data_IF_823835092888
#
_entry.id   IF_823835092888
#
_cell.length_a   1.000
_cell.length_b   1.000
_cell.length_c   1.000
_cell.angle_alpha   90.00
_cell.angle_beta   90.00
_cell.angle_gamma   90.00
#
_symmetry.space_group_name_H-M   'P 1'
#
loop_
_entity.id
_entity.type
_entity.pdbx_description
1 polymer ?
#
# COMPACT_ATOMS: atom_id res chain seq x y z
N UNK A 1 40.39 12.10 -7.54
CA UNK A 1 39.58 10.87 -7.00
C UNK A 1 40.50 10.53 -5.28
N UNK A 2 38.96 10.77 -5.10
CA UNK A 2 39.42 9.86 -3.27
C UNK A 2 38.03 9.00 -3.31
N UNK A 3 39.07 7.73 -2.61
CA UNK A 3 38.15 6.63 -2.51
C UNK A 3 37.56 6.70 -1.51
N UNK A 4 35.93 6.71 -1.52
CA UNK A 4 34.50 6.87 -0.03
C UNK A 4 34.75 5.61 -0.05
N UNK A 5 35.51 5.36 1.22
CA UNK A 5 35.81 3.71 2.08
C UNK A 5 33.67 3.89 2.40
N UNK A 6 32.98 2.84 1.74
CA UNK A 6 31.88 2.62 2.15
C UNK A 6 31.72 1.53 3.37
N UNK A 7 31.78 1.84 4.54
CA UNK A 7 31.43 1.26 6.05
C UNK A 7 30.20 0.78 6.10
N UNK A 8 30.55 -0.66 6.19
CA UNK A 8 29.12 -1.70 5.85
C UNK A 8 28.65 -1.40 7.53
N UNK A 9 27.03 -0.81 8.05
CA UNK A 9 26.67 -0.55 8.98
C UNK A 9 25.86 -1.86 8.64
N UNK A 10 26.18 -2.55 10.06
CA UNK A 10 25.54 -4.25 10.17
C UNK A 10 23.81 -4.11 10.46
N UNK A 11 23.01 -4.39 10.03
CA UNK A 11 21.92 -4.28 10.12
C UNK A 11 20.94 -4.69 11.54
N UNK A 12 20.79 -3.58 12.16
CA UNK A 12 20.12 -4.29 13.80
C UNK A 12 19.06 -4.89 13.46
N UNK A 13 19.04 -5.95 13.89
CA UNK A 13 17.19 -6.84 14.05
C UNK A 13 16.19 -6.06 14.47
N UNK A 14 15.38 -5.54 13.78
CA UNK A 14 14.31 -5.03 14.23
C UNK A 14 13.65 -5.91 15.09
N UNK A 15 13.20 -5.87 16.17
CA UNK A 15 12.18 -6.91 16.73
C UNK A 15 10.65 -7.17 16.26
N UNK A 16 10.41 -8.40 15.58
CA UNK A 16 9.40 -8.60 15.38
C UNK A 16 8.36 -8.41 16.40
N UNK A 17 7.58 -7.61 16.35
CA UNK A 17 6.27 -7.41 17.19
C UNK A 17 5.28 -8.34 16.30
N UNK A 18 5.09 -9.46 17.55
CA UNK A 18 4.53 -10.63 17.44
C UNK A 18 3.00 -10.29 17.69
N UNK A 19 2.44 -9.85 16.35
CA UNK A 19 1.01 -9.86 16.32
C UNK A 19 0.20 -11.32 17.15
N UNK A 20 -0.46 -10.39 18.32
CA UNK A 20 -1.60 -11.32 19.27
C UNK A 20 -2.79 -11.88 18.13
N UNK A 21 -3.04 -12.82 17.21
CA UNK A 21 -3.92 -13.38 16.72
C UNK A 21 -5.44 -13.13 17.89
N UNK A 22 -6.27 -12.60 17.51
CA UNK A 22 -7.82 -12.86 18.19
C UNK A 22 -8.39 -14.22 17.69
N UNK A 23 -9.04 -14.42 18.82
CA UNK A 23 -9.69 -15.94 19.16
C UNK A 23 -10.36 -16.28 17.50
N UNK A 24 -11.09 -14.70 16.64
CA UNK A 24 -11.73 -14.95 15.55
C UNK A 24 -10.84 -15.11 14.43
N UNK A 25 -9.31 -15.08 14.39
CA UNK A 25 -8.54 -15.19 13.65
C UNK A 25 -7.95 -13.48 13.14
N UNK A 26 -8.62 -12.28 13.74
CA UNK A 26 -8.21 -10.89 13.44
C UNK A 26 -7.09 -10.70 14.22
N UNK A 27 -6.20 -9.35 13.83
CA UNK A 27 -5.24 -8.92 14.47
C UNK A 27 -5.54 -8.01 15.42
N UNK A 28 -5.39 -8.58 16.70
CA UNK A 28 -5.59 -7.84 18.27
C UNK A 28 -5.78 -6.35 18.11
N UNK A 29 -5.39 -5.51 16.74
CA UNK A 29 -5.37 -4.22 17.13
C UNK A 29 -6.65 -3.59 16.73
N UNK A 30 -7.01 -4.50 15.62
CA UNK A 30 -8.23 -4.09 14.79
C UNK A 30 -9.73 -3.66 15.85
N UNK A 31 -10.73 -3.00 15.45
CA UNK A 31 -11.89 -2.29 15.85
C UNK A 31 -12.76 -4.25 16.02
N UNK A 32 -13.24 -4.75 17.42
CA UNK A 32 -14.29 -5.58 16.97
C UNK A 32 -15.25 -5.28 15.91
N UNK A 33 -15.82 -4.33 15.58
CA UNK A 33 -16.59 -4.24 14.41
C UNK A 33 -16.26 -5.08 13.41
N UNK A 34 -15.03 -4.89 12.98
CA UNK A 34 -14.26 -6.01 11.97
C UNK A 34 -14.97 -7.81 11.71
N UNK A 35 -15.39 -8.11 13.20
CA UNK A 35 -16.81 -9.43 13.39
C UNK A 35 -17.63 -9.27 12.19
N UNK A 36 -18.11 -7.87 12.27
CA UNK A 36 -19.46 -7.75 11.39
C UNK A 36 -19.18 -7.72 9.96
N UNK A 37 -18.33 -7.27 9.32
CA UNK A 37 -17.63 -7.47 8.06
C UNK A 37 -18.27 -8.92 7.42
N UNK A 38 -19.86 -8.24 6.50
CA UNK A 38 -20.15 -9.47 5.88
C UNK A 38 -19.40 -9.76 4.57
N UNK A 39 -18.63 -9.03 3.52
CA UNK A 39 -17.93 -9.33 2.20
C UNK A 39 -16.71 -10.42 3.07
N UNK A 40 -16.73 -11.52 2.44
CA UNK A 40 -15.82 -12.46 2.60
C UNK A 40 -14.65 -12.26 2.09
N UNK A 41 -14.05 -10.82 0.81
CA UNK A 41 -12.63 -10.86 0.79
C UNK A 41 -12.34 -9.61 1.45
N UNK A 42 -13.50 -8.85 1.76
CA UNK A 42 -12.73 -7.94 2.82
C UNK A 42 -12.08 -8.40 4.11
N UNK A 43 -13.26 -9.60 4.59
CA UNK A 43 -13.21 -10.45 5.74
C UNK A 43 -11.39 -11.11 5.73
N UNK A 44 -11.30 -11.76 4.76
CA UNK A 44 -10.29 -12.23 4.49
C UNK A 44 -9.05 -11.05 4.44
N UNK A 45 -8.81 -10.34 3.66
CA UNK A 45 -8.10 -8.94 3.47
C UNK A 45 -8.11 -8.51 5.28
N UNK A 46 -9.17 -8.57 6.03
CA UNK A 46 -8.79 -7.73 7.20
C UNK A 46 -7.86 -8.16 8.52
N UNK A 47 -8.21 -9.95 8.47
CA UNK A 47 -7.33 -10.79 9.24
C UNK A 47 -5.83 -11.06 8.61
N UNK A 48 -5.32 -10.58 7.46
CA UNK A 48 -4.06 -10.11 6.98
C UNK A 48 -3.25 -8.90 6.99
N UNK A 49 -4.44 -7.89 7.89
CA UNK A 49 -3.72 -6.01 8.05
C UNK A 49 -2.59 -6.66 8.63
N UNK A 50 -1.30 -6.24 8.75
CA UNK A 50 -0.04 -6.19 9.60
C UNK A 50 0.06 -4.57 10.29
N UNK A 51 0.39 -4.32 11.26
CA UNK A 51 1.38 -2.99 11.63
C UNK A 51 2.80 -3.39 11.56
N UNK A 52 3.09 -2.57 10.98
CA UNK A 52 5.09 -2.94 10.57
C UNK A 52 5.40 -1.94 10.37
N UNK A 53 6.47 -1.65 11.30
CA UNK A 53 7.75 -0.73 11.03
C UNK A 53 7.98 -0.78 9.29
N UNK A 54 8.17 -0.03 8.44
CA UNK A 54 7.84 -0.10 7.05
C UNK A 54 9.41 -1.12 6.33
N UNK A 55 9.36 -2.21 6.41
CA UNK A 55 10.24 -3.27 5.63
C UNK A 55 11.17 -2.81 3.87
N UNK A 56 12.17 -2.90 3.88
CA UNK A 56 12.52 -2.46 3.02
C UNK A 56 12.72 -3.52 2.18
N UNK A 57 12.26 -3.94 1.14
CA UNK A 57 12.40 -4.61 -0.04
C UNK A 57 11.47 -4.81 -0.95
N UNK A 58 12.37 -5.37 -2.41
CA UNK A 58 11.02 -5.46 -3.86
C UNK A 58 10.73 -4.20 -4.09
N UNK A 59 10.49 -4.47 -5.84
CA UNK A 59 9.34 -3.21 -6.20
C UNK A 59 8.37 -3.19 -6.22
N UNK A 60 7.44 -3.49 -5.19
CA UNK A 60 6.20 -3.53 -4.97
C UNK A 60 5.33 -2.42 -5.67
N UNK A 61 3.99 -3.10 -5.55
CA UNK A 61 2.81 -2.20 -6.11
C UNK A 61 2.19 -1.53 -4.64
N UNK A 62 2.06 -0.36 -4.58
CA UNK A 62 1.46 0.25 -3.54
C UNK A 62 0.20 0.90 -3.94
N UNK A 63 -1.17 0.55 -3.57
CA UNK A 63 -2.12 0.76 -3.52
C UNK A 63 -2.77 1.41 -2.59
N UNK A 64 -3.08 2.74 -2.74
CA UNK A 64 -3.11 3.49 -2.15
C UNK A 64 -5.21 3.66 -2.47
N UNK A 65 -5.98 3.88 -0.97
CA UNK A 65 -7.43 4.02 -1.22
C UNK A 65 -7.71 5.64 -1.06
N UNK A 66 -8.88 5.91 -2.00
CA UNK A 66 -9.54 7.38 -1.76
C UNK A 66 -10.05 7.99 -0.55
N UNK A 67 -11.15 9.30 -0.79
CA UNK A 67 -11.79 9.79 0.53
C UNK A 67 -12.65 8.67 0.95
N UNK A 68 -12.21 8.51 2.61
CA UNK A 68 -13.25 7.97 3.23
C UNK A 68 -13.47 6.52 3.63
N UNK A 69 -12.74 6.34 3.42
CA UNK A 69 -11.90 4.87 3.05
C UNK A 69 -10.74 3.64 3.74
N UNK A 70 -10.79 3.12 3.45
CA UNK A 70 -9.28 1.88 4.27
C UNK A 70 -9.07 1.25 3.07
N UNK A 71 -7.74 0.60 3.17
CA UNK A 71 -7.06 -0.32 2.32
C UNK A 71 -7.92 -1.56 2.24
N UNK A 72 -8.94 -1.84 3.18
CA UNK A 72 -10.25 -2.68 1.95
C UNK A 72 -11.28 -2.44 1.02
N UNK A 73 -10.86 -0.92 0.35
CA UNK A 73 -11.16 -0.98 -1.04
C UNK A 73 -10.72 -1.89 -1.39
N UNK A 74 -9.78 -2.41 -1.67
CA UNK A 74 -8.64 -3.00 -2.72
C UNK A 74 -9.37 -5.05 -2.17
N UNK A 75 -10.01 -4.96 -1.41
CA UNK A 75 -10.43 -6.37 -1.09
C UNK A 75 -10.77 -7.18 -2.64
N UNK A 76 -11.14 -6.79 -3.58
CA UNK A 76 -11.55 -7.78 -4.87
C UNK A 76 -10.11 -7.22 -5.65
N UNK A 77 -9.58 -6.24 -6.40
CA UNK A 77 -8.25 -6.20 -6.90
C UNK A 77 -7.00 -7.14 -6.21
N UNK A 78 -7.12 -6.75 -4.93
CA UNK A 78 -5.66 -7.32 -4.21
C UNK A 78 -5.69 -9.04 -4.52
N UNK A 79 -6.59 -9.78 -4.27
CA UNK A 79 -6.14 -11.15 -4.69
C UNK A 79 -5.74 -11.29 -6.15
N UNK A 80 -6.29 -10.30 -7.02
CA UNK A 80 -5.88 -11.45 -8.08
C UNK A 80 -4.51 -10.28 -8.67
N UNK A 81 -4.28 -9.51 -8.06
CA UNK A 81 -2.58 -8.94 -8.28
C UNK A 81 -1.77 -9.95 -7.33
N UNK A 82 -1.91 -10.96 -6.33
CA UNK A 82 -1.29 -11.64 -5.71
C UNK A 82 -1.48 -12.83 -6.56
N UNK A 83 -2.12 -13.13 -6.92
CA UNK A 83 -2.91 -14.47 -7.75
C UNK A 83 -1.89 -14.21 -8.96
N UNK A 84 -1.15 -12.59 -9.61
CA UNK A 84 -0.49 -12.86 -10.41
C UNK A 84 0.86 -12.61 -10.42
N UNK A 85 1.12 -12.71 -8.96
CA UNK A 85 2.69 -12.89 -8.59
C UNK A 85 3.45 -11.60 -8.50
N UNK A 86 2.24 -10.54 -8.36
CA UNK A 86 2.59 -9.07 -8.14
C UNK A 86 2.72 -9.05 -6.46
N UNK A 87 4.30 -8.58 -6.05
CA UNK A 87 4.33 -8.12 -4.58
C UNK A 87 3.66 -6.68 -4.50
N UNK A 88 2.10 -6.54 -3.62
CA UNK A 88 1.40 -5.62 -3.39
C UNK A 88 1.19 -5.40 -2.12
N UNK A 89 1.13 -4.15 -1.58
CA UNK A 89 0.46 -3.41 -0.56
C UNK A 89 -0.10 -2.60 -0.61
N UNK A 90 -1.23 -3.04 -0.25
CA UNK A 90 -3.00 -1.76 0.31
C UNK A 90 -2.43 -1.33 1.38
N UNK A 91 -2.24 0.15 1.65
CA UNK A 91 -1.83 1.18 2.87
C UNK A 91 -3.20 1.91 3.04
N UNK A 92 -3.71 2.06 4.66
CA UNK A 92 -4.68 3.01 4.65
C UNK A 92 -3.35 4.32 5.14
N UNK A 93 -4.22 5.35 4.89
CA UNK A 93 -3.63 6.58 4.61
C UNK A 93 -3.39 7.47 5.90
N UNK A 94 -2.42 7.85 6.38
CA UNK A 94 -2.35 8.31 7.83
C UNK A 94 -3.70 9.04 8.30
N UNK A 95 -4.57 8.57 9.78
CA UNK A 95 -5.78 9.20 9.61
C UNK A 95 -6.85 8.81 9.14
N UNK A 96 -6.76 7.45 8.91
CA UNK A 96 -8.01 7.29 7.89
C UNK A 96 -7.80 5.32 8.08
N UNK A 97 -8.81 4.82 7.68
CA UNK A 97 -8.94 3.26 7.90
C UNK A 97 -8.37 2.70 9.50
N UNK A 98 -7.86 1.76 9.82
CA UNK A 98 -7.37 1.01 10.79
C UNK A 98 -5.85 2.08 11.27
N UNK A 99 -5.22 2.89 10.93
CA UNK A 99 -4.72 4.16 11.74
C UNK A 99 -4.66 3.65 12.80
N UNK A 100 -3.26 3.45 13.80
CA UNK A 100 -3.35 4.24 14.94
C UNK A 100 -3.29 5.47 15.27
N UNK A 101 -4.99 5.74 15.66
CA UNK A 101 -5.11 7.22 15.78
C UNK A 101 -4.44 8.20 17.01
N UNK A 102 -4.14 6.93 18.34
CA UNK A 102 -3.71 7.55 19.30
C UNK A 102 -1.73 8.07 19.48
N UNK A 103 -0.93 7.59 18.45
CA UNK A 103 0.14 7.56 17.99
C UNK A 103 0.51 8.88 16.99
N UNK A 104 -0.48 9.61 16.46
CA UNK A 104 0.06 10.34 15.30
C UNK A 104 0.33 11.48 15.73
N UNK A 105 1.01 11.97 14.61
CA UNK A 105 1.90 13.36 14.78
C UNK A 105 0.05 14.60 14.14
N UNK A 106 0.20 15.45 14.27
CA UNK A 106 -1.45 16.33 13.64
C UNK A 106 -2.02 16.05 12.35
N UNK A 107 -3.43 15.46 12.24
CA UNK A 107 -3.64 14.93 11.21
C UNK A 107 -3.80 15.54 9.61
N UNK A 108 -2.68 17.02 9.76
CA UNK A 108 -3.32 17.97 8.68
C UNK A 108 -1.93 17.24 7.40
N UNK A 109 -2.15 18.76 6.21
CA UNK A 109 -1.87 18.29 5.40
C UNK A 109 -0.33 18.00 5.24
N UNK A 110 0.80 18.26 5.99
CA UNK A 110 2.11 18.38 6.01
C UNK A 110 2.37 16.74 6.39
N UNK A 111 1.35 16.28 7.76
CA UNK A 111 1.71 15.22 8.05
C UNK A 111 1.56 13.64 7.36
N UNK A 112 0.38 13.82 6.41
CA UNK A 112 -0.30 13.23 5.62
C UNK A 112 0.83 12.91 4.65
N UNK A 113 1.09 14.31 4.04
CA UNK A 113 2.38 14.42 3.27
C UNK A 113 3.35 13.67 3.65
N UNK A 114 3.95 14.01 4.56
CA UNK A 114 5.46 13.14 5.18
C UNK A 114 5.07 11.31 5.34
N UNK A 115 3.79 10.93 5.40
CA UNK A 115 3.27 9.72 6.12
C UNK A 115 3.38 8.96 4.61
N UNK A 116 2.95 9.89 3.97
CA UNK A 116 2.64 8.94 2.31
C UNK A 116 4.38 9.22 1.39
N UNK A 117 5.36 10.42 2.01
CA UNK A 117 6.53 9.97 1.61
C UNK A 117 6.93 9.40 2.26
N UNK A 118 6.69 9.06 3.62
CA UNK A 118 7.88 7.99 4.02
C UNK A 118 7.48 6.51 3.56
N UNK A 119 6.33 6.28 3.79
CA UNK A 119 5.31 4.87 2.79
C UNK A 119 6.15 4.99 1.28
N UNK A 120 6.15 5.93 0.23
CA UNK A 120 6.77 5.96 -0.75
C UNK A 120 8.41 5.96 -0.99
N UNK A 121 8.95 6.59 0.46
CA UNK A 121 10.50 6.62 0.80
C UNK A 121 11.36 5.46 1.08
N UNK A 122 10.32 4.75 1.29
CA UNK A 122 10.50 2.71 0.94
C UNK A 122 11.19 2.01 -0.21
N UNK A 123 10.44 2.77 -1.34
CA UNK A 123 10.36 2.52 -2.42
C UNK A 123 11.59 3.33 -3.06
N UNK A 124 12.02 4.38 -2.49
CA UNK A 124 12.49 5.99 -3.27
C UNK A 124 13.50 5.91 -3.18
N UNK A 125 14.37 5.13 -1.83
CA UNK A 125 15.87 5.28 -1.79
C UNK A 125 16.97 4.70 -2.76
N UNK A 126 16.64 4.41 -3.77
CA UNK A 126 16.98 4.08 -4.53
C UNK A 126 17.79 5.79 -5.29
N UNK A 127 18.95 5.21 -5.92
CA UNK A 127 19.65 7.07 -6.40
C UNK A 127 18.83 7.73 -7.16
N UNK A 128 18.28 7.01 -7.98
CA UNK A 128 17.46 7.53 -8.93
C UNK A 128 15.78 7.65 -8.81
N UNK A 129 15.32 8.15 -7.60
CA UNK A 129 14.36 8.06 -7.76
C UNK A 129 13.54 9.45 -7.60
N UNK A 130 14.76 10.62 -7.61
CA UNK A 130 14.22 11.94 -7.80
C UNK A 130 14.16 12.47 -9.53
N UNK A 131 15.23 11.77 -10.49
CA UNK A 131 14.83 11.17 -11.42
C UNK A 131 13.95 10.29 -12.00
N UNK A 132 13.26 9.58 -11.37
CA UNK A 132 12.21 9.12 -11.59
C UNK A 132 10.69 9.55 -10.97
N UNK A 133 10.48 10.15 -10.68
CA UNK A 133 9.35 11.22 -10.11
C UNK A 133 9.50 12.46 -11.45
N UNK A 134 10.57 13.32 -11.38
CA UNK A 134 10.72 13.54 -12.48
C UNK A 134 10.53 13.49 -13.99
N UNK A 135 11.08 12.32 -14.32
CA UNK A 135 10.87 11.65 -15.68
C UNK A 135 9.27 10.97 -15.61
N UNK A 136 8.75 10.90 -14.20
CA UNK A 136 7.25 10.17 -14.44
C UNK A 136 6.25 11.76 -14.90
N UNK A 137 6.92 12.54 -14.24
CA UNK A 137 6.22 13.93 -14.22
C UNK A 137 6.43 14.66 -15.66
N UNK A 138 7.47 14.52 -16.36
CA UNK A 138 8.12 14.91 -17.80
C UNK A 138 7.62 13.71 -18.77
N UNK A 139 7.52 12.34 -18.75
CA UNK A 139 7.54 11.68 -19.73
C UNK A 139 5.92 11.36 -20.08
N UNK A 140 5.02 11.99 -19.13
CA UNK A 140 3.68 11.92 -19.46
C UNK A 140 3.32 10.42 -19.23
N UNK A 141 3.42 9.78 -19.12
CA UNK A 141 3.85 7.99 -19.24
C UNK A 141 2.41 7.87 -17.90
N UNK A 142 1.22 8.45 -18.30
CA UNK A 142 -0.28 8.10 -17.96
C UNK A 142 -1.01 8.45 -18.53
N UNK A 143 -1.46 6.83 -18.16
CA UNK A 143 -2.79 6.47 -19.22
C UNK A 143 -4.11 7.01 -18.63
N UNK A 144 -4.56 7.53 -19.25
CA UNK A 144 -6.05 7.83 -18.68
C UNK A 144 -7.33 7.14 -19.76
N UNK A 145 -7.64 5.35 -18.45
CA UNK A 145 -8.78 4.87 -19.44
C UNK A 145 -9.95 4.72 -18.71
N UNK A 146 -11.10 4.78 -19.89
CA UNK A 146 -12.05 4.80 -19.37
C UNK A 146 -12.81 3.23 -18.90
N UNK A 147 -13.76 3.01 -18.02
CA UNK A 147 -14.04 1.45 -17.66
C UNK A 147 -15.28 1.64 -18.30
N UNK A 148 -15.91 0.78 -19.29
CA UNK A 148 -17.34 0.85 -20.12
C UNK A 148 -18.04 0.43 -18.84
N UNK A 149 -19.47 0.97 -18.70
CA UNK A 149 -20.48 0.28 -17.10
C UNK A 149 -19.88 0.45 -16.04
N UNK A 150 -18.72 1.14 -15.73
CA UNK A 150 -18.61 1.46 -14.51
C UNK A 150 -18.74 3.10 -13.66
N UNK A 151 -19.29 2.84 -12.50
CA UNK A 151 -19.78 3.90 -11.84
C UNK A 151 -18.62 4.85 -10.91
N UNK A 152 -18.42 4.43 -9.61
CA UNK A 152 -17.84 5.73 -8.41
C UNK A 152 -16.17 4.94 -8.50
N UNK A 153 -16.38 3.19 -8.27
CA UNK A 153 -15.07 2.86 -8.07
C UNK A 153 -14.90 1.48 -8.57
N UNK A 154 -13.95 1.71 -9.43
CA UNK A 154 -13.41 0.52 -10.57
C UNK A 154 -12.96 -0.19 -10.14
N UNK A 155 -12.08 0.22 -9.27
CA UNK A 155 -11.22 -1.49 -8.42
C UNK A 155 -12.31 -1.97 -7.46
N UNK A 156 -13.62 -1.66 -7.31
CA UNK A 156 -14.53 -2.80 -7.03
C UNK A 156 -15.61 -3.09 -7.93
N UNK A 157 -16.15 -2.22 -8.76
CA UNK A 157 -17.02 -2.42 -9.14
C UNK A 157 -16.68 -3.47 -10.91
N UNK A 158 -15.15 -3.10 -11.26
CA UNK A 158 -14.89 -4.07 -12.80
C UNK A 158 -13.35 -4.35 -12.35
N UNK A 159 -13.22 -5.35 -11.29
CA UNK A 159 -11.43 -5.52 -10.33
C UNK A 159 -10.56 -6.60 -11.64
N UNK A 160 -11.29 -7.20 -12.52
CA UNK A 160 -10.29 -7.83 -12.91
C UNK A 160 -9.99 -7.06 -14.36
N UNK A 161 -10.56 -6.20 -14.65
CA UNK A 161 -10.58 -5.27 -15.82
C UNK A 161 -9.59 -3.78 -15.16
N UNK A 162 -9.54 -3.64 -14.31
CA UNK A 162 -8.58 -2.36 -13.21
C UNK A 162 -7.66 -3.15 -13.49
N UNK A 163 -7.63 -4.36 -13.00
CA UNK A 163 -6.07 -5.47 -12.89
C UNK A 163 -5.03 -5.55 -14.50
N UNK A 164 -6.11 -5.97 -15.40
CA UNK A 164 -5.74 -5.67 -16.44
C UNK A 164 -4.53 -5.04 -16.73
N UNK A 165 -5.44 -3.39 -16.62
CA UNK A 165 -4.74 -1.90 -16.83
C UNK A 165 -3.85 -2.18 -15.98
N UNK A 166 -3.39 -2.47 -14.86
CA UNK A 166 -2.29 -2.50 -13.82
C UNK A 166 -1.54 -3.24 -14.04
N UNK A 167 -1.45 -4.48 -14.64
CA UNK A 167 -0.49 -5.13 -14.94
C UNK A 167 0.23 -4.63 -16.15
N UNK A 168 -0.52 -4.67 -17.12
CA UNK A 168 -0.04 -3.48 -18.06
C UNK A 168 0.46 -2.70 -18.25
N UNK A 169 0.51 -1.78 -17.26
CA UNK A 169 1.19 -0.30 -17.28
C UNK A 169 2.73 -1.05 -16.71
N UNK A 170 2.69 -2.15 -15.20
CA UNK A 170 3.88 -2.82 -14.67
C UNK A 170 4.86 -3.24 -15.42
N UNK A 171 4.14 -4.14 -16.85
CA UNK A 171 4.30 -4.91 -17.77
C UNK A 171 5.22 -4.30 -18.64
N UNK A 172 4.82 -3.09 -19.17
CA UNK A 172 5.06 -1.84 -20.31
C UNK A 172 4.56 -2.74 -21.66
N UNK A 173 3.19 -3.26 -21.15
CA UNK A 173 2.68 -3.48 -22.64
C UNK A 173 0.95 -2.98 -23.11
#
# INVERSE_FOLDING_TARGET
>A
MPSLLVTSTTSAAIPRVSIRVSVNGFPSFLPKEVDKIRDPFARDMAKRIERLPVKRGTEPVVLLHGFDSSCLEWRYSYPLLEGAGIDTWAVDILGWGFSDLQMVPPCNVAAKREHLYQVGRLHCLQPWWEDATVDFMLSGDSTLVQIPGCGHIPHVEKPELVVQYILKFIRHE
#
